data_IF_093992893778
#
_entry.id   IF_093992893778
#
_cell.length_a   1.000
_cell.length_b   1.000
_cell.length_c   1.000
_cell.angle_alpha   90.00
_cell.angle_beta   90.00
_cell.angle_gamma   90.00
#
_symmetry.space_group_name_H-M   'P 1'
#
loop_
_entity.id
_entity.type
_entity.pdbx_description
1 polymer ?
#
# COMPACT_ATOMS: atom_id res chain seq x y z
N UNK A 1 7.14 10.38 -14.28
CA UNK A 1 5.64 10.82 -14.86
C UNK A 1 4.61 10.45 -14.07
N UNK A 2 3.96 11.43 -14.08
CA UNK A 2 2.58 11.16 -13.54
C UNK A 2 1.95 9.86 -14.01
N UNK A 3 1.09 9.10 -12.39
CA UNK A 3 0.29 7.94 -13.03
C UNK A 3 -0.94 7.90 -12.44
N UNK A 4 -2.14 7.17 -13.20
CA UNK A 4 -3.46 7.65 -13.06
C UNK A 4 -4.15 7.35 -10.94
N UNK A 5 -2.92 6.96 -10.38
CA UNK A 5 -3.00 6.93 -8.64
C UNK A 5 -2.37 8.59 -8.40
N UNK A 6 -1.65 9.11 -9.06
CA UNK A 6 -1.37 10.66 -8.75
C UNK A 6 -2.47 11.34 -8.99
N UNK A 7 -3.45 11.24 -10.07
CA UNK A 7 -4.13 12.20 -10.37
C UNK A 7 -5.82 12.08 -9.79
N UNK A 8 -5.90 10.62 -9.38
CA UNK A 8 -6.62 9.86 -8.05
C UNK A 8 -6.76 10.61 -6.82
N UNK A 9 -5.27 10.71 -6.28
CA UNK A 9 -4.38 11.72 -5.30
C UNK A 9 -4.72 13.27 -5.01
N UNK A 10 -4.62 13.75 -6.22
CA UNK A 10 -4.37 15.08 -6.53
C UNK A 10 -6.34 15.50 -6.36
N UNK A 11 -7.00 14.85 -7.36
CA UNK A 11 -8.63 15.02 -7.00
C UNK A 11 -9.31 14.53 -5.88
N UNK A 12 -8.95 13.88 -4.93
CA UNK A 12 -8.89 12.88 -3.76
C UNK A 12 -10.18 11.95 -4.09
N UNK A 13 -10.17 11.49 -5.64
CA UNK A 13 -10.95 10.59 -5.62
C UNK A 13 -10.47 9.47 -4.79
N UNK A 14 -11.45 8.57 -3.87
CA UNK A 14 -10.95 7.65 -3.18
C UNK A 14 -11.23 5.93 -3.20
N UNK A 15 -12.39 6.21 -4.23
CA UNK A 15 -12.69 5.51 -4.75
C UNK A 15 -12.11 4.37 -6.21
N UNK A 16 -11.48 5.72 -6.86
CA UNK A 16 -10.94 5.48 -7.85
C UNK A 16 -9.54 4.63 -7.71
N UNK A 17 -8.75 5.47 -6.88
CA UNK A 17 -8.19 5.10 -5.89
C UNK A 17 -7.39 4.01 -5.63
N UNK A 18 -8.98 3.15 -4.36
CA UNK A 18 -8.91 2.21 -4.08
C UNK A 18 -9.13 1.03 -5.57
N UNK A 19 -9.77 1.36 -6.34
CA UNK A 19 -9.86 0.73 -7.93
C UNK A 19 -8.07 0.01 -8.34
N UNK A 20 -7.69 1.52 -8.71
CA UNK A 20 -6.15 1.31 -9.18
C UNK A 20 -5.81 0.10 -8.41
N UNK A 21 -5.12 0.72 -7.07
CA UNK A 21 -4.50 -0.24 -6.13
C UNK A 21 -4.89 -1.76 -5.56
N UNK A 22 -5.94 -1.83 -5.87
CA UNK A 22 -6.91 -3.23 -5.97
C UNK A 22 -6.10 -4.00 -7.29
N UNK A 23 -5.63 -3.69 -8.60
CA UNK A 23 -4.99 -3.80 -9.67
C UNK A 23 -3.89 -3.61 -9.66
N UNK A 24 -3.35 -3.18 -8.84
CA UNK A 24 -1.90 -3.70 -8.54
C UNK A 24 -1.18 -2.28 -9.02
N UNK A 25 -1.80 -0.77 -9.44
CA UNK A 25 -1.29 -0.10 -9.10
C UNK A 25 -0.03 0.25 -7.81
N UNK A 26 1.23 0.82 -8.92
CA UNK A 26 2.76 1.16 -7.68
C UNK A 26 1.75 2.37 -6.81
N UNK A 27 1.65 2.07 -5.42
CA UNK A 27 1.33 3.04 -4.40
C UNK A 27 2.55 3.94 -4.06
N UNK A 28 3.73 3.59 -4.29
CA UNK A 28 4.55 4.21 -4.12
C UNK A 28 5.64 4.89 -5.27
N UNK A 29 4.70 4.86 -6.78
CA UNK A 29 5.40 5.36 -8.30
C UNK A 29 5.63 6.56 -7.73
N UNK A 30 6.45 7.18 -8.13
CA UNK A 30 7.45 8.61 -8.17
C UNK A 30 6.99 9.65 -9.67
N UNK A 31 6.93 10.87 -9.33
CA UNK A 31 6.29 11.19 -11.05
C UNK A 31 7.83 11.89 -11.48
N UNK A 32 8.03 13.04 -11.97
CA UNK A 32 9.16 13.25 -12.82
C UNK A 32 10.11 14.32 -11.70
N UNK A 33 9.19 14.87 -10.37
CA UNK A 33 10.15 15.70 -9.49
C UNK A 33 10.08 14.86 -8.39
N UNK A 34 9.74 13.36 -8.35
CA UNK A 34 10.02 12.67 -7.22
C UNK A 34 8.68 12.15 -6.07
N UNK A 35 7.81 12.99 -6.11
CA UNK A 35 6.52 13.17 -5.46
C UNK A 35 5.92 11.99 -5.84
N UNK A 36 5.32 11.24 -4.63
CA UNK A 36 4.45 10.01 -4.30
C UNK A 36 2.94 10.64 -4.70
N UNK A 37 1.61 9.58 -4.71
CA UNK A 37 0.60 9.77 -4.29
C UNK A 37 0.10 10.64 -3.26
N UNK A 38 0.74 9.57 -2.31
CA UNK A 38 0.78 10.36 -1.10
C UNK A 38 0.67 11.30 -0.78
N UNK A 39 2.07 12.39 -1.10
CA UNK A 39 2.44 13.55 -1.28
C UNK A 39 1.03 14.67 -1.49
N UNK A 40 0.59 14.38 -2.95
CA UNK A 40 -0.37 15.01 -3.10
C UNK A 40 -1.69 14.93 -2.47
N UNK A 41 -2.10 13.85 -1.77
CA UNK A 41 -2.99 13.74 -0.98
C UNK A 41 -3.22 14.09 0.17
N UNK A 42 -1.88 14.38 0.80
CA UNK A 42 -1.72 15.11 2.02
C UNK A 42 -1.55 17.01 1.55
N UNK A 43 -0.93 17.01 0.83
CA UNK A 43 -1.02 18.34 0.72
C UNK A 43 -2.74 19.46 0.22
N UNK A 44 -3.30 19.07 -0.54
CA UNK A 44 -4.60 19.14 -0.67
C UNK A 44 -5.63 18.32 0.66
N UNK A 45 -5.54 17.84 1.69
CA UNK A 45 -6.03 17.24 2.76
C UNK A 45 -6.75 16.30 2.16
N UNK A 46 -7.13 15.15 1.49
CA UNK A 46 -7.93 14.31 1.18
C UNK A 46 -7.31 12.79 1.83
N UNK A 47 -8.02 13.30 3.25
CA UNK A 47 -8.15 12.11 4.86
C UNK A 47 -8.41 10.78 4.16
N UNK A 48 -9.14 10.40 3.36
CA UNK A 48 -9.41 8.82 2.66
C UNK A 48 -8.66 8.22 2.04
N UNK A 49 -8.35 9.23 0.64
CA UNK A 49 -7.07 8.98 0.02
C UNK A 49 -5.82 8.43 0.95
N UNK A 50 -5.40 9.70 1.94
CA UNK A 50 -4.48 9.50 2.66
C UNK A 50 -4.27 7.83 3.37
N UNK A 51 -5.52 7.79 3.62
CA UNK A 51 -5.70 6.07 4.61
C UNK A 51 -5.50 5.19 4.03
N UNK A 52 -6.09 5.32 2.54
CA UNK A 52 -5.95 4.28 1.50
C UNK A 52 -4.71 3.76 1.44
N UNK A 53 -3.67 4.88 0.73
CA UNK A 53 -2.43 4.96 0.35
C UNK A 53 -1.23 4.16 1.88
N UNK A 54 -1.47 4.63 2.76
CA UNK A 54 -0.93 4.56 4.08
C UNK A 54 -1.08 2.70 4.53
N UNK A 55 -2.28 2.42 4.51
CA UNK A 55 -2.92 0.97 4.42
C UNK A 55 -1.88 0.06 4.22
N UNK A 56 -2.05 0.29 3.00
CA UNK A 56 -1.39 -0.40 1.94
C UNK A 56 0.54 -0.62 2.08
N UNK A 57 1.10 0.62 2.19
CA UNK A 57 2.54 0.39 2.63
C UNK A 57 2.68 -0.17 4.01
N UNK A 58 2.19 -0.12 4.63
CA UNK A 58 1.82 -1.00 6.00
C UNK A 58 2.02 -2.31 5.71
N UNK A 59 0.36 -3.09 4.98
CA UNK A 59 0.25 -4.50 4.78
C UNK A 59 1.64 -5.26 4.00
N UNK A 60 2.70 -4.14 3.11
CA UNK A 60 3.80 -4.25 2.28
C UNK A 60 4.99 -4.50 3.46
N UNK A 61 4.89 -3.57 4.32
CA UNK A 61 6.26 -3.71 4.96
C UNK A 61 6.13 -4.65 5.80
N UNK A 62 4.67 -5.33 6.47
CA UNK A 62 4.86 -6.41 6.98
C UNK A 62 4.95 -7.70 6.52
N UNK A 63 4.21 -7.48 5.47
CA UNK A 63 4.32 -9.34 4.62
C UNK A 63 5.71 -9.63 4.23
N UNK A 64 6.87 -8.35 4.30
CA UNK A 64 8.12 -8.53 4.05
C UNK A 64 8.56 -9.32 5.27
N UNK A 65 8.52 -8.47 6.07
CA UNK A 65 9.09 -9.21 8.21
C UNK A 65 8.57 -10.58 8.31
N UNK A 66 7.18 -10.53 7.96
CA UNK A 66 6.76 -11.90 8.45
C UNK A 66 7.48 -13.07 8.08
N UNK A 67 7.90 -12.66 6.66
CA UNK A 67 8.47 -13.71 5.48
C UNK A 67 9.94 -14.07 6.35
N UNK A 68 10.09 -13.18 7.20
CA UNK A 68 12.28 -13.40 7.60
C UNK A 68 11.32 -14.00 9.06
N UNK A 69 10.68 -13.49 9.62
CA UNK A 69 10.88 -14.20 10.81
C UNK A 69 9.69 -15.61 11.31
N UNK A 70 9.13 -16.29 10.36
CA UNK A 70 8.91 -17.32 11.23
C UNK A 70 9.67 -18.47 10.99
N UNK A 71 10.81 -18.72 11.67
CA UNK A 71 11.35 -20.02 11.94
C UNK A 71 10.08 -21.11 12.00
N UNK A 72 10.00 -22.58 11.52
CA UNK A 72 9.55 -23.52 11.34
C UNK A 72 9.19 -23.92 12.73
N UNK A 73 8.64 -23.34 13.76
CA UNK A 73 7.87 -24.27 15.02
C UNK A 73 6.51 -23.86 15.25
N UNK A 74 6.12 -24.98 13.52
CA UNK A 74 4.83 -25.34 13.71
C UNK A 74 4.84 -26.98 13.42
N UNK A 75 4.74 -27.69 14.67
CA UNK A 75 3.85 -28.67 14.66
C UNK A 75 4.45 -29.83 13.95
N UNK A 76 5.52 -30.13 14.92
CA UNK A 76 6.01 -31.95 15.14
C UNK A 76 5.45 -31.72 16.69
N UNK A 77 4.03 -31.86 16.92
CA UNK A 77 3.44 -32.31 17.78
C UNK A 77 2.48 -33.86 17.88
N UNK A 78 3.15 -34.95 17.68
CA UNK A 78 2.31 -35.86 18.76
C UNK A 78 1.20 -36.35 17.53
N UNK A 79 1.27 -37.16 16.71
CA UNK A 79 0.50 -38.68 16.54
C UNK A 79 1.29 -39.95 16.82
N UNK A 80 0.96 -40.69 17.79
CA UNK A 80 0.42 -41.92 18.58
C UNK A 80 0.81 -42.96 18.31
N UNK A 81 1.68 -43.59 19.64
CA UNK A 81 1.80 -44.92 19.48
C UNK A 81 2.89 -45.75 18.72
#
# INVERSE_FOLDING_TARGET
>A
SCTPLHFAAIEGYAEIASLLLKHGANVNAQDNTGLRPLHYAAWYGYTEVVKLLLDLDKYFSLRILNSTVVSPKIALSKRDV
#
